data_IF_552262888590
#
_entry.id   IF_552262888590
#
_cell.length_a   1.000
_cell.length_b   1.000
_cell.length_c   1.000
_cell.angle_alpha   90.00
_cell.angle_beta   90.00
_cell.angle_gamma   90.00
#
_symmetry.space_group_name_H-M   'P 1'
#
loop_
_entity.id
_entity.type
_entity.pdbx_description
1 polymer ?
#
# COMPACT_ATOMS: atom_id res chain seq x y z
N UNK A 1 -8.24 -28.50 2.57
CA UNK A 1 -9.48 -27.50 2.54
C UNK A 1 -8.35 -26.19 2.46
N UNK A 2 -8.98 -25.69 1.24
CA UNK A 2 -8.78 -23.98 1.30
C UNK A 2 -9.51 -23.22 1.94
N UNK A 3 -8.85 -22.42 2.74
CA UNK A 3 -9.07 -21.41 3.54
C UNK A 3 -8.65 -19.59 3.13
N UNK A 4 -9.96 -18.83 3.24
CA UNK A 4 -10.17 -17.56 2.12
C UNK A 4 -10.38 -16.61 3.34
N UNK A 5 -9.11 -15.61 3.70
CA UNK A 5 -9.80 -14.78 4.54
C UNK A 5 -10.11 -13.27 3.99
N UNK A 6 -11.11 -12.96 4.41
CA UNK A 6 -11.58 -11.53 3.87
C UNK A 6 -11.10 -10.19 4.66
N UNK A 7 -10.59 -8.96 3.74
CA UNK A 7 -10.07 -8.22 4.44
C UNK A 7 -10.92 -6.82 3.82
N UNK A 8 -11.66 -5.75 4.87
CA UNK A 8 -12.35 -4.95 4.17
C UNK A 8 -11.19 -3.63 4.44
N UNK A 9 -10.92 -2.97 3.07
CA UNK A 9 -9.86 -1.79 2.97
C UNK A 9 -10.62 -0.62 2.70
N UNK A 10 -10.75 -0.07 4.39
CA UNK A 10 -12.14 1.42 3.60
C UNK A 10 -11.51 2.60 4.68
N UNK A 11 -10.61 3.67 4.12
CA UNK A 11 -10.54 5.16 4.48
C UNK A 11 -10.62 5.88 3.53
N UNK A 12 -10.88 6.91 4.12
CA UNK A 12 -10.37 9.05 3.31
C UNK A 12 -9.74 8.62 2.08
N UNK A 13 -8.73 8.17 2.57
CA UNK A 13 -7.51 8.27 1.43
C UNK A 13 -6.76 6.89 1.55
N UNK A 14 -6.73 6.32 -0.02
CA UNK A 14 -5.39 5.67 0.04
C UNK A 14 -4.69 5.53 -0.65
N UNK A 15 -3.18 4.85 -0.90
CA UNK A 15 -2.38 4.89 -1.84
C UNK A 15 -1.46 3.39 -1.98
N UNK A 16 -1.21 3.01 -3.05
CA UNK A 16 -1.14 1.78 -3.57
C UNK A 16 0.16 1.81 -4.63
N UNK A 17 1.37 1.92 -4.06
CA UNK A 17 1.97 2.60 -5.21
C UNK A 17 2.86 0.75 -6.38
N UNK A 18 3.27 0.82 -7.18
CA UNK A 18 3.88 -0.09 -7.63
C UNK A 18 5.61 -0.12 -7.80
N UNK A 19 5.36 1.15 -8.72
CA UNK A 19 6.67 2.08 -9.17
C UNK A 19 7.03 3.47 -8.49
N UNK A 20 8.23 2.93 -7.77
CA UNK A 20 8.70 4.49 -6.92
C UNK A 20 10.15 4.96 -7.76
N UNK A 21 10.27 4.88 -8.99
CA UNK A 21 11.74 5.61 -9.08
C UNK A 21 11.22 7.17 -9.15
N UNK A 22 11.91 8.14 -8.32
CA UNK A 22 12.30 9.25 -8.97
C UNK A 22 11.06 10.03 -7.52
N UNK A 23 11.10 11.27 -7.56
CA UNK A 23 9.96 11.95 -6.69
C UNK A 23 8.57 12.20 -6.83
N UNK A 24 7.99 11.46 -8.04
CA UNK A 24 6.71 11.05 -8.13
C UNK A 24 5.99 10.29 -7.33
N UNK A 25 5.04 10.12 -6.49
CA UNK A 25 4.90 8.81 -5.96
C UNK A 25 3.31 8.08 -7.13
N UNK A 26 3.16 7.12 -7.66
CA UNK A 26 2.07 6.54 -7.89
C UNK A 26 0.83 5.90 -6.80
N UNK A 27 -0.22 5.75 -7.27
CA UNK A 27 -0.67 5.03 -6.73
C UNK A 27 -2.20 4.00 -7.85
N UNK A 28 -2.10 3.02 -7.66
CA UNK A 28 -3.00 2.21 -8.02
C UNK A 28 -4.61 2.16 -7.70
N UNK A 29 -5.52 2.33 -8.99
CA UNK A 29 -7.12 2.30 -8.09
C UNK A 29 -7.64 1.22 -7.49
N UNK A 30 -6.59 0.18 -7.01
CA UNK A 30 -6.69 -0.85 -6.48
C UNK A 30 -5.41 -1.29 -5.37
N UNK A 31 -5.51 -2.20 -4.13
CA UNK A 31 -4.59 -2.42 -3.46
C UNK A 31 -3.66 -3.62 -4.61
N UNK A 32 -2.10 -3.01 -4.25
CA UNK A 32 -1.50 -3.99 -4.27
C UNK A 32 -1.44 -5.42 -3.72
N UNK A 33 -0.84 -6.47 -4.28
CA UNK A 33 -0.85 -7.48 -3.73
C UNK A 33 0.56 -7.15 -2.09
N UNK A 34 1.45 -6.39 -2.95
CA UNK A 34 2.64 -5.99 -2.04
C UNK A 34 2.76 -5.08 -0.42
N UNK A 35 1.18 -4.17 -0.96
CA UNK A 35 1.19 -3.76 -0.24
C UNK A 35 0.50 -4.35 1.19
N UNK A 36 -1.02 -5.12 0.51
CA UNK A 36 -1.63 -5.71 1.43
C UNK A 36 -1.06 -6.99 2.05
N UNK A 37 -0.13 -7.60 1.61
CA UNK A 37 1.07 -8.40 2.21
C UNK A 37 1.55 -7.65 3.30
N UNK A 38 2.28 -6.54 3.33
CA UNK A 38 2.95 -5.67 3.65
C UNK A 38 2.42 -5.37 4.67
N UNK A 39 0.77 -4.98 5.05
CA UNK A 39 0.15 -4.93 6.27
C UNK A 39 0.22 -5.82 6.96
N UNK A 40 -0.13 -7.51 6.42
CA UNK A 40 -0.16 -8.39 6.84
C UNK A 40 0.90 -8.73 7.84
N UNK A 41 2.27 -8.53 6.72
CA UNK A 41 3.99 -8.91 7.79
C UNK A 41 3.88 -7.68 8.86
N UNK A 42 3.49 -6.69 8.99
CA UNK A 42 3.33 -5.66 10.00
C UNK A 42 2.52 -6.00 11.21
N UNK A 43 1.30 -6.52 10.91
CA UNK A 43 0.27 -7.18 12.11
C UNK A 43 1.29 -8.10 12.73
N UNK A 44 1.61 -9.37 11.96
CA UNK A 44 2.89 -10.00 12.72
C UNK A 44 3.48 -9.89 13.20
N UNK A 45 3.75 -8.73 13.13
CA UNK A 45 5.34 -8.02 13.79
C UNK A 45 6.66 -8.29 12.89
N UNK A 46 6.56 -9.05 11.34
CA UNK A 46 7.88 -9.43 10.71
C UNK A 46 8.48 -8.52 10.61
N UNK A 47 9.63 -8.30 11.07
CA UNK A 47 10.34 -7.14 10.53
C UNK A 47 11.13 -6.59 9.13
N UNK A 48 11.84 -5.89 8.41
CA UNK A 48 11.60 -5.48 6.87
C UNK A 48 12.76 -6.19 6.28
N UNK A 49 13.44 -6.93 6.73
CA UNK A 49 15.07 -7.50 6.95
C UNK A 49 14.57 -9.22 6.68
N UNK A 50 14.07 -9.78 7.39
CA UNK A 50 13.02 -10.86 7.91
C UNK A 50 12.19 -11.37 6.81
N UNK A 51 12.09 -12.75 6.59
CA UNK A 51 11.79 -13.22 5.24
C UNK A 51 10.37 -13.54 5.38
N UNK A 52 9.43 -13.09 4.74
CA UNK A 52 7.94 -13.01 4.17
C UNK A 52 7.14 -14.69 4.33
N UNK A 53 8.08 -15.74 4.23
CA UNK A 53 8.12 -17.01 4.88
C UNK A 53 6.59 -17.20 3.68
N UNK A 54 5.59 -18.02 4.23
CA UNK A 54 4.07 -18.45 3.57
C UNK A 54 3.71 -17.41 3.27
N UNK A 55 3.40 -15.93 3.80
CA UNK A 55 3.02 -15.30 3.72
C UNK A 55 3.48 -14.50 1.88
N UNK A 56 4.36 -15.22 1.15
CA UNK A 56 4.50 -14.59 -0.39
C UNK A 56 4.25 -15.58 -1.20
N UNK A 57 3.75 -16.51 -0.75
CA UNK A 57 2.96 -17.73 -1.09
C UNK A 57 1.70 -18.06 -1.37
N UNK A 58 0.43 -16.57 -0.76
CA UNK A 58 -0.44 -16.58 -0.60
C UNK A 58 -0.93 -15.85 -1.73
N UNK A 59 -2.45 -16.47 -2.12
CA UNK A 59 -2.94 -16.00 -3.42
C UNK A 59 -4.14 -15.04 -3.04
N UNK A 60 -3.97 -13.72 -4.18
CA UNK A 60 -4.24 -12.48 -3.62
C UNK A 60 -5.82 -12.33 -4.66
N UNK A 61 -6.76 -11.81 -3.81
CA UNK A 61 -7.88 -11.37 -5.06
C UNK A 61 -8.17 -9.95 -4.53
N UNK A 62 -8.80 -9.38 -5.23
CA UNK A 62 -9.22 -7.77 -5.27
C UNK A 62 -10.73 -7.62 -5.90
N UNK A 63 -11.73 -7.14 -4.85
CA UNK A 63 -12.70 -6.89 -5.02
C UNK A 63 -13.10 -5.27 -5.12
N UNK A 64 -13.25 -4.26 -6.01
CA UNK A 64 -13.33 -2.77 -6.19
C UNK A 64 -14.73 -2.41 -6.22
N UNK A 65 -14.90 -2.61 -4.54
CA UNK A 65 -16.38 -2.19 -4.11
C UNK A 65 -16.84 -0.71 -4.88
N UNK A 66 -15.81 0.25 -3.88
CA UNK A 66 -16.33 1.59 -4.88
C UNK A 66 -14.61 2.50 -5.08
N UNK A 67 -14.71 2.70 -6.43
CA UNK A 67 -12.85 2.85 -7.02
C UNK A 67 -12.19 4.20 -6.90
N UNK A 68 -13.20 4.81 -6.12
CA UNK A 68 -12.62 6.24 -5.49
C UNK A 68 -12.03 7.15 -6.80
N UNK A 69 -11.95 8.67 -6.59
CA UNK A 69 -10.94 9.20 -7.49
C UNK A 69 -9.61 9.57 -7.23
N UNK A 70 -8.63 9.48 -8.14
CA UNK A 70 -7.47 9.78 -7.78
C UNK A 70 -7.25 11.22 -7.67
N UNK A 71 -6.18 11.66 -6.82
CA UNK A 71 -5.90 12.80 -5.80
C UNK A 71 -4.51 12.74 -5.93
N UNK A 72 -3.93 14.01 -6.25
CA UNK A 72 -2.39 14.68 -6.58
C UNK A 72 -2.13 15.45 -5.19
N UNK A 73 -1.03 15.06 -4.49
CA UNK A 73 -0.60 15.87 -3.52
C UNK A 73 0.79 16.24 -3.77
N UNK A 74 0.83 17.75 -3.36
CA UNK A 74 2.26 18.09 -3.68
C UNK A 74 3.13 18.16 -2.65
N UNK A 75 3.76 17.28 -2.09
CA UNK A 75 4.64 17.17 -0.75
C UNK A 75 5.85 17.51 -1.21
N UNK A 76 6.87 18.77 -0.28
CA UNK A 76 7.83 19.00 -0.06
C UNK A 76 8.39 18.84 0.93
N UNK A 77 9.65 18.41 1.29
CA UNK A 77 10.48 17.73 2.26
C UNK A 77 11.66 18.46 2.11
N UNK A 78 12.42 19.26 3.27
CA UNK A 78 13.55 20.21 3.19
C UNK A 78 13.15 21.39 3.99
N UNK A 79 14.16 21.87 4.54
CA UNK A 79 14.33 23.13 4.96
C UNK A 79 14.78 24.69 4.53
N UNK A 80 13.42 25.29 4.55
CA UNK A 80 13.51 26.37 3.51
C UNK A 80 13.57 27.68 4.86
N UNK A 81 13.95 29.07 4.98
CA UNK A 81 13.91 30.10 5.48
C UNK A 81 12.79 30.78 5.06
N UNK A 82 11.92 31.46 5.52
CA UNK A 82 10.94 32.39 5.00
C UNK A 82 11.12 33.87 5.46
N UNK A 83 11.13 34.96 4.49
CA UNK A 83 9.92 34.58 3.14
C UNK A 83 10.72 34.58 2.05
N UNK A 84 9.83 34.68 0.82
CA UNK A 84 10.09 34.56 -0.52
C UNK A 84 10.11 36.10 -0.57
#
# INVERSE_FOLDING_TARGET
MTHVLFVRLAAPLQSWGSGSRFGVRDTHARPTKSGVLGLCAAALGIAHEEPLGELAAVRFGVRADHPGVPKRDYHTAGGGRFPL
#
